data_IF_698317249840
#
_entry.id   IF_698317249840
#
_cell.length_a   1.000
_cell.length_b   1.000
_cell.length_c   1.000
_cell.angle_alpha   90.00
_cell.angle_beta   90.00
_cell.angle_gamma   90.00
#
_symmetry.space_group_name_H-M   'P 1'
#
loop_
_entity.id
_entity.type
_entity.pdbx_description
1 polymer ?
#
# COMPACT_ATOMS: atom_id res chain seq x y z
N UNK A 1 -48.24 16.71 -4.13
CA UNK A 1 -48.87 15.72 -4.56
C UNK A 1 -47.98 15.12 -5.54
N UNK A 2 -46.27 14.95 -5.06
CA UNK A 2 -45.27 14.39 -6.12
C UNK A 2 -44.29 13.58 -4.95
N UNK A 3 -44.68 12.85 -4.35
CA UNK A 3 -44.00 11.88 -3.82
C UNK A 3 -43.57 10.98 -5.03
N UNK A 4 -42.33 10.91 -5.80
CA UNK A 4 -42.03 10.78 -6.53
C UNK A 4 -41.55 9.22 -7.06
N UNK A 5 -42.45 8.45 -8.18
CA UNK A 5 -41.95 7.01 -8.33
C UNK A 5 -40.95 6.15 -7.49
N UNK A 6 -39.71 6.94 -7.65
CA UNK A 6 -38.59 6.22 -7.42
C UNK A 6 -38.28 5.79 -5.58
N UNK A 7 -39.03 7.23 -5.31
CA UNK A 7 -39.41 6.84 -3.52
C UNK A 7 -39.88 5.45 -3.31
N UNK A 8 -41.02 4.79 -4.17
CA UNK A 8 -41.77 3.66 -3.83
C UNK A 8 -40.66 2.71 -4.06
N UNK A 9 -39.88 2.45 -4.78
CA UNK A 9 -39.35 1.18 -5.06
C UNK A 9 -37.87 1.33 -4.48
N UNK A 10 -37.54 2.50 -3.42
CA UNK A 10 -36.28 2.33 -2.84
C UNK A 10 -36.81 1.90 -1.28
N UNK A 11 -37.81 2.28 -0.98
CA UNK A 11 -38.86 1.66 -0.14
C UNK A 11 -39.27 -0.09 -0.29
N UNK A 12 -39.34 -0.53 -1.27
CA UNK A 12 -39.85 -1.74 -1.56
C UNK A 12 -38.83 -2.64 -1.45
N UNK A 13 -37.10 -2.59 -2.24
CA UNK A 13 -36.15 -3.03 -1.54
C UNK A 13 -35.84 -3.20 -0.43
N UNK A 14 -35.63 -1.90 0.53
CA UNK A 14 -35.72 -1.62 1.83
C UNK A 14 -35.99 -2.60 2.54
N UNK A 15 -37.70 -2.95 2.29
CA UNK A 15 -38.60 -3.93 3.29
C UNK A 15 -38.44 -5.13 3.08
N UNK A 16 -38.11 -5.41 1.97
CA UNK A 16 -37.76 -7.13 1.88
C UNK A 16 -36.56 -7.86 2.51
N UNK A 17 -35.73 -6.95 2.82
CA UNK A 17 -34.25 -7.44 3.35
C UNK A 17 -33.97 -6.70 4.85
N UNK A 18 -33.21 -7.65 5.80
CA UNK A 18 -33.09 -7.38 7.03
C UNK A 18 -31.89 -6.35 7.49
N UNK A 19 -31.90 -4.91 6.67
CA UNK A 19 -31.59 -3.91 6.71
C UNK A 19 -31.44 -2.99 8.13
N UNK A 20 -30.35 -2.55 8.94
CA UNK A 20 -30.67 -1.44 9.58
C UNK A 20 -30.93 -0.13 9.58
N UNK A 21 -31.52 0.62 10.27
CA UNK A 21 -31.66 2.23 9.78
C UNK A 21 -30.73 2.70 9.51
N UNK A 22 -29.33 2.61 9.43
CA UNK A 22 -28.17 2.78 8.97
C UNK A 22 -27.66 2.31 7.39
N UNK A 23 -27.73 1.78 7.59
CA UNK A 23 -27.93 1.16 6.05
C UNK A 23 -28.79 1.34 5.35
N UNK A 24 -30.24 1.65 5.38
CA UNK A 24 -31.67 1.90 4.75
C UNK A 24 -31.16 3.47 4.53
N UNK A 25 -30.64 4.45 5.69
CA UNK A 25 -30.22 5.75 5.24
C UNK A 25 -28.83 5.90 3.88
N UNK A 26 -27.83 4.78 4.20
CA UNK A 26 -26.69 5.10 2.68
C UNK A 26 -27.57 4.34 1.61
N UNK A 27 -28.24 3.62 1.74
CA UNK A 27 -29.74 3.15 0.24
C UNK A 27 -29.76 4.39 0.09
N UNK A 28 -31.21 4.97 1.02
CA UNK A 28 -31.25 6.48 0.14
C UNK A 28 -31.01 7.05 -0.06
N UNK A 29 -29.88 7.74 0.26
CA UNK A 29 -29.02 8.84 0.12
C UNK A 29 -28.54 8.46 -1.24
N UNK A 30 -28.32 6.71 -1.66
CA UNK A 30 -27.45 6.71 -2.72
C UNK A 30 -28.69 7.30 -4.44
N UNK A 31 -30.14 6.37 -3.64
CA UNK A 31 -30.49 7.33 -4.99
C UNK A 31 -31.54 8.39 -5.17
N UNK A 32 -31.00 9.16 -3.80
CA UNK A 32 -31.26 10.67 -3.67
C UNK A 32 -30.12 11.31 -4.73
N UNK A 33 -28.86 10.79 -4.84
CA UNK A 33 -28.00 11.41 -5.58
C UNK A 33 -27.87 10.61 -6.78
N UNK A 34 -28.83 10.38 -6.94
CA UNK A 34 -29.06 9.69 -8.23
C UNK A 34 -28.67 8.59 -9.23
N UNK A 35 -27.97 7.47 -7.78
CA UNK A 35 -27.29 6.49 -8.39
C UNK A 35 -28.09 5.04 -8.78
N UNK A 36 -28.09 4.70 -9.94
CA UNK A 36 -29.25 3.62 -10.45
C UNK A 36 -29.31 2.75 -9.68
N UNK A 37 -30.81 2.21 -9.89
CA UNK A 37 -31.12 0.85 -9.70
C UNK A 37 -30.30 -0.55 -10.11
N UNK A 38 -29.47 -0.30 -11.05
CA UNK A 38 -28.71 -1.69 -11.43
C UNK A 38 -27.29 -1.56 -10.94
N UNK A 39 -26.90 -0.07 -9.88
CA UNK A 39 -25.58 -0.12 -9.33
C UNK A 39 -25.69 -0.58 -7.93
N UNK A 40 -26.62 -0.27 -7.82
CA UNK A 40 -27.65 -0.38 -6.12
C UNK A 40 -27.72 -1.61 -5.50
N UNK A 41 -27.35 -2.45 -6.10
CA UNK A 41 -27.08 -3.71 -5.90
C UNK A 41 -25.81 -4.13 -4.93
N UNK A 42 -25.17 -3.63 -5.17
CA UNK A 42 -23.26 -3.13 -4.46
C UNK A 42 -23.79 -2.92 -3.04
N UNK A 43 -24.55 -2.00 -3.04
CA UNK A 43 -25.20 -1.63 -1.95
C UNK A 43 -25.84 -3.09 -0.99
N UNK A 44 -26.89 -3.36 -1.54
CA UNK A 44 -27.90 -4.68 -1.01
C UNK A 44 -27.06 -5.57 -0.81
N UNK A 45 -26.20 -5.29 0.48
CA UNK A 45 -25.79 -6.91 1.23
C UNK A 45 -25.67 -6.68 2.54
N UNK A 46 -26.68 -7.11 3.18
CA UNK A 46 -27.07 -7.12 4.60
C UNK A 46 -25.32 -6.99 5.73
N UNK A 47 -24.83 -8.24 5.24
CA UNK A 47 -23.70 -8.51 5.89
C UNK A 47 -22.63 -7.10 5.76
N UNK A 48 -22.56 -6.61 5.23
CA UNK A 48 -21.92 -5.29 4.83
C UNK A 48 -22.64 -4.01 5.51
N UNK A 49 -21.27 -3.49 6.71
CA UNK A 49 -21.46 -2.49 7.81
C UNK A 49 -21.76 -0.99 6.64
N UNK A 50 -22.49 -0.45 8.03
CA UNK A 50 -23.05 1.30 7.24
C UNK A 50 -21.67 1.79 6.80
N UNK A 51 -20.55 1.87 7.56
CA UNK A 51 -18.91 2.52 7.00
C UNK A 51 -18.69 1.71 5.50
N UNK A 52 -18.52 0.31 5.50
CA UNK A 52 -18.14 -0.47 4.26
C UNK A 52 -19.03 0.01 3.04
N UNK A 53 -20.26 0.28 3.18
CA UNK A 53 -21.64 0.63 2.42
C UNK A 53 -21.32 2.21 1.80
N UNK A 54 -20.73 2.93 2.66
CA UNK A 54 -20.10 4.41 2.12
C UNK A 54 -19.18 4.42 1.48
N UNK A 55 -17.99 3.42 1.46
CA UNK A 55 -16.96 3.75 0.88
C UNK A 55 -17.56 2.89 -0.92
N UNK A 56 -18.23 1.99 -1.02
CA UNK A 56 -18.90 0.72 -2.27
C UNK A 56 -19.55 2.63 -2.55
N UNK A 57 -20.64 3.52 -2.02
CA UNK A 57 -21.02 4.81 -2.60
C UNK A 57 -20.36 5.45 -2.70
N UNK A 58 -19.69 6.06 -2.09
CA UNK A 58 -18.46 7.06 -2.23
C UNK A 58 -17.69 6.94 -3.71
N UNK A 59 -17.20 5.53 -4.18
CA UNK A 59 -16.79 5.33 -5.14
C UNK A 59 -17.66 5.79 -5.93
N UNK A 60 -18.89 4.97 -6.41
CA UNK A 60 -20.10 5.45 -7.64
C UNK A 60 -20.26 7.01 -7.91
N UNK A 61 -20.44 7.27 -6.08
CA UNK A 61 -20.65 8.81 -6.53
C UNK A 61 -19.57 9.71 -7.07
N UNK A 62 -18.05 9.42 -7.01
CA UNK A 62 -16.99 10.08 -7.60
C UNK A 62 -16.42 9.27 -8.93
N UNK A 63 -17.17 8.50 -9.42
CA UNK A 63 -17.50 8.30 -10.80
C UNK A 63 -16.77 6.77 -11.05
N UNK A 64 -16.15 5.98 -10.02
CA UNK A 64 -15.57 4.63 -10.11
C UNK A 64 -16.79 3.90 -11.07
N UNK A 65 -15.63 3.05 -11.82
CA UNK A 65 -16.30 2.19 -12.82
C UNK A 65 -17.12 0.83 -11.54
N UNK A 66 -18.25 0.50 -11.84
CA UNK A 66 -18.84 -0.38 -11.09
C UNK A 66 -18.22 -2.05 -10.54
N UNK A 67 -17.43 -2.38 -11.85
CA UNK A 67 -16.52 -3.12 -11.70
C UNK A 67 -15.34 -2.88 -10.48
N UNK A 68 -15.13 -1.78 -11.26
CA UNK A 68 -13.90 -0.96 -9.70
C UNK A 68 -14.49 -1.23 -8.40
N UNK A 69 -15.64 -0.79 -8.21
CA UNK A 69 -16.17 -0.81 -7.03
C UNK A 69 -16.25 -2.28 -6.42
N UNK A 70 -16.87 -3.32 -7.35
CA UNK A 70 -16.60 -4.64 -6.94
C UNK A 70 -15.50 -5.33 -6.03
N UNK A 71 -14.33 -4.92 -6.62
CA UNK A 71 -12.76 -5.46 -6.34
C UNK A 71 -12.85 -5.01 -4.77
N UNK A 72 -13.39 -3.68 -4.29
CA UNK A 72 -13.21 -3.80 -2.83
C UNK A 72 -14.62 -3.55 -1.79
N UNK A 73 -15.85 -3.80 -2.87
CA UNK A 73 -16.65 -4.16 -1.87
C UNK A 73 -16.88 -5.62 -1.05
N UNK A 74 -16.23 -5.98 -0.53
CA UNK A 74 -16.41 -6.92 -0.05
C UNK A 74 -16.28 -7.23 1.66
N UNK A 75 -17.13 -7.81 2.36
CA UNK A 75 -17.63 -7.85 3.60
C UNK A 75 -16.77 -8.16 4.79
N UNK A 76 -15.39 -9.03 4.30
CA UNK A 76 -14.18 -9.39 5.37
C UNK A 76 -13.79 -8.30 5.15
N UNK A 77 -13.18 -6.94 3.91
CA UNK A 77 -12.14 -6.19 4.10
C UNK A 77 -12.46 -4.92 5.34
N UNK A 78 -11.57 -4.48 5.49
CA UNK A 78 -11.42 -3.86 6.43
C UNK A 78 -11.79 -2.00 5.78
N UNK A 79 -12.71 -1.27 6.49
CA UNK A 79 -12.80 -0.31 5.83
C UNK A 79 -11.54 0.88 5.62
N UNK A 80 -10.68 0.41 6.47
CA UNK A 80 -8.79 1.13 6.08
C UNK A 80 -8.35 0.62 4.46
N UNK A 81 -8.79 -0.69 4.66
CA UNK A 81 -8.16 -1.12 3.11
C UNK A 81 -8.83 -1.11 1.99
N UNK A 82 -10.66 -1.11 2.33
CA UNK A 82 -11.09 -0.68 1.39
C UNK A 82 -10.97 0.70 0.86
N UNK A 83 -10.80 1.36 2.00
CA UNK A 83 -10.13 2.88 1.54
C UNK A 83 -8.81 3.27 0.68
N UNK A 84 -8.32 2.04 0.78
CA UNK A 84 -6.66 2.23 0.33
C UNK A 84 -6.58 1.32 -0.97
N UNK A 85 -7.59 0.42 -1.39
CA UNK A 85 -7.89 0.33 -2.75
C UNK A 85 -9.10 1.37 -3.35
N UNK A 86 -10.00 2.13 -3.24
CA UNK A 86 -10.94 3.20 -3.60
C UNK A 86 -9.45 3.84 -3.98
N UNK A 87 -8.97 4.47 -2.73
CA UNK A 87 -7.94 5.91 -3.20
C UNK A 87 -7.23 5.45 -4.26
N UNK A 88 -6.58 4.11 -4.52
CA UNK A 88 -5.74 3.91 -5.70
C UNK A 88 -6.42 3.69 -6.96
N UNK A 89 -7.88 3.28 -6.28
CA UNK A 89 -8.53 3.65 -8.06
C UNK A 89 -8.82 4.92 -8.33
N UNK A 90 -9.26 5.65 -7.85
CA UNK A 90 -9.48 7.33 -7.74
C UNK A 90 -8.32 7.80 -8.39
N UNK A 91 -7.04 6.98 -8.53
CA UNK A 91 -5.76 7.69 -8.79
C UNK A 91 -5.68 6.99 -10.28
N UNK A 92 -5.39 7.83 -11.40
CA UNK A 92 -5.26 6.85 -12.68
C UNK A 92 -3.81 6.35 -12.17
N UNK A 93 -2.96 7.19 -11.98
CA UNK A 93 -1.68 6.91 -11.62
C UNK A 93 -0.98 5.44 -10.51
N UNK A 94 -1.95 4.76 -9.71
CA UNK A 94 -1.68 3.81 -9.05
C UNK A 94 -2.73 2.74 -9.16
N UNK A 95 -3.27 2.61 -10.31
CA UNK A 95 -4.30 1.77 -10.78
C UNK A 95 -3.25 0.54 -11.27
N UNK A 96 -2.16 0.75 -11.67
CA UNK A 96 -1.44 -0.22 -11.75
C UNK A 96 -1.12 -1.20 -10.37
N UNK A 97 -1.11 -0.73 -9.26
CA UNK A 97 -1.03 -1.52 -7.88
C UNK A 97 -2.28 -2.20 -7.58
N UNK A 98 -3.33 -2.26 -7.82
CA UNK A 98 -4.37 -2.92 -7.29
C UNK A 98 -4.18 -4.16 -7.22
N UNK A 99 -3.67 -4.97 -8.59
CA UNK A 99 -3.51 -6.17 -8.44
C UNK A 99 -2.70 -6.80 -6.71
N UNK A 100 -1.41 -6.18 -6.28
CA UNK A 100 -0.88 -5.49 -5.53
C UNK A 100 -1.52 -5.76 -4.44
N UNK A 101 -2.61 -4.99 -4.17
CA UNK A 101 -2.99 -4.29 -2.74
C UNK A 101 -4.16 -5.11 -2.44
N UNK A 102 -4.74 -6.16 -3.79
CA UNK A 102 -6.03 -7.32 -3.36
C UNK A 102 -5.36 -8.31 -2.86
N UNK A 103 -3.50 -8.53 -2.82
CA UNK A 103 -3.47 -9.93 -2.20
C UNK A 103 -3.72 -10.37 -0.51
N UNK A 104 -4.11 -11.14 -0.67
CA UNK A 104 -4.71 -11.78 0.67
C UNK A 104 -3.54 -11.95 1.92
N UNK A 105 -3.60 -11.49 3.20
CA UNK A 105 -3.32 -11.35 4.15
C UNK A 105 -2.22 -10.13 4.20
N UNK A 106 -1.97 -9.05 3.56
CA UNK A 106 -2.04 -7.67 3.64
C UNK A 106 -2.68 -6.92 4.76
N UNK A 107 -1.67 -6.41 5.62
CA UNK A 107 -2.27 -5.34 6.88
C UNK A 107 -2.81 -3.85 5.90
N UNK A 108 -3.48 -2.86 6.53
CA UNK A 108 -3.01 -1.81 6.23
C UNK A 108 -2.03 -0.71 6.23
N UNK A 109 -1.44 -1.34 6.83
CA UNK A 109 0.17 -1.01 6.73
C UNK A 109 1.09 -0.94 6.06
N UNK A 110 0.84 -2.41 5.54
CA UNK A 110 1.56 -3.24 4.05
C UNK A 110 1.46 -2.41 3.05
N UNK A 111 -0.28 -2.06 2.74
CA UNK A 111 -1.33 -1.44 1.48
C UNK A 111 -0.51 -0.12 1.47
N UNK A 112 -0.42 0.60 3.19
CA UNK A 112 0.54 1.90 2.41
C UNK A 112 2.01 1.70 1.93
N UNK A 113 2.90 1.08 2.29
CA UNK A 113 3.86 0.88 1.75
C UNK A 113 4.15 0.48 0.29
N UNK A 114 2.81 -0.40 0.02
CA UNK A 114 2.88 -0.70 -1.35
C UNK A 114 2.37 0.41 -2.24
N UNK A 115 1.58 1.28 -1.77
CA UNK A 115 1.21 2.86 -2.71
C UNK A 115 2.63 3.75 -2.52
N UNK A 116 3.32 3.73 -1.71
CA UNK A 116 4.35 4.50 -1.21
C UNK A 116 5.42 4.85 -2.52
N UNK A 117 5.45 3.18 -2.95
CA UNK A 117 6.25 2.84 -3.72
C UNK A 117 5.46 3.08 -5.48
N UNK A 118 4.91 4.46 -5.29
CA UNK A 118 4.04 4.01 -6.83
C UNK A 118 4.88 4.63 -7.56
N UNK A 119 5.66 5.16 -7.34
CA UNK A 119 6.91 6.15 -8.33
C UNK A 119 8.06 5.25 -8.63
N UNK A 120 8.14 3.78 -8.33
CA UNK A 120 8.91 2.99 -8.63
C UNK A 120 8.62 2.33 -9.68
N UNK A 121 9.91 1.36 -10.29
CA UNK A 121 9.22 0.24 -11.43
C UNK A 121 8.05 -1.05 -10.98
N UNK A 122 7.33 -1.25 -11.41
CA UNK A 122 6.11 -1.96 -11.24
C UNK A 122 6.83 -3.58 -9.92
N UNK A 123 7.97 -4.08 -10.83
CA UNK A 123 8.63 -5.19 -10.61
C UNK A 123 9.27 -5.05 -9.26
N UNK A 124 9.29 -3.46 -8.98
CA UNK A 124 10.33 -3.29 -7.23
C UNK A 124 9.28 -3.27 -6.60
N UNK A 125 7.94 -2.75 -7.07
CA UNK A 125 6.82 -2.36 -5.98
C UNK A 125 6.33 -4.41 -5.73
N UNK A 126 6.27 -4.99 -6.82
CA UNK A 126 6.09 -6.16 -6.44
C UNK A 126 6.99 -7.32 -5.50
N UNK A 127 8.50 -6.61 -5.57
CA UNK A 127 9.23 -7.07 -4.63
C UNK A 127 9.17 -7.48 -3.32
N UNK A 128 8.64 -6.25 -2.86
CA UNK A 128 7.91 -6.21 -1.49
C UNK A 128 6.93 -6.46 -0.65
N UNK A 129 5.82 -6.14 -2.10
CA UNK A 129 4.45 -6.45 -1.89
C UNK A 129 4.18 -8.07 -1.83
N UNK A 130 4.57 -8.20 -0.75
CA UNK A 130 4.27 -9.86 -0.12
C UNK A 130 3.77 -9.61 1.34
N UNK A 131 3.02 -10.57 1.58
CA UNK A 131 2.53 -10.44 2.49
C UNK A 131 3.20 -11.11 4.03
N UNK A 132 4.13 -11.60 4.00
CA UNK A 132 5.24 -12.08 4.69
C UNK A 132 6.15 -11.10 5.03
N UNK A 133 6.13 -10.44 4.46
CA UNK A 133 7.13 -9.00 4.83
C UNK A 133 5.89 -8.43 5.59
N UNK A 134 7.32 -8.01 6.80
CA UNK A 134 6.36 -6.71 7.75
C UNK A 134 6.74 -5.55 7.23
N UNK A 135 5.88 -4.09 8.06
CA UNK A 135 5.92 -3.28 7.18
C UNK A 135 7.67 -2.62 7.61
N UNK A 136 8.17 -2.56 8.52
CA UNK A 136 9.29 -1.71 8.52
C UNK A 136 10.42 -2.95 7.59
N UNK A 137 10.24 -4.45 7.46
CA UNK A 137 11.03 -5.33 6.41
C UNK A 137 10.65 -4.46 4.54
N UNK A 138 9.52 -4.30 4.43
CA UNK A 138 8.86 -3.61 3.57
C UNK A 138 9.36 -2.47 3.24
N UNK A 139 9.73 -1.36 3.98
CA UNK A 139 10.16 -0.20 4.39
C UNK A 139 11.50 -0.37 3.34
N UNK A 140 12.09 -1.42 4.42
CA UNK A 140 13.94 -1.06 4.43
C UNK A 140 13.93 -1.75 2.57
N UNK A 141 12.95 -2.41 2.11
CA UNK A 141 13.26 -2.72 0.82
C UNK A 141 13.11 -1.41 -0.45
N UNK A 142 11.93 -1.20 0.01
CA UNK A 142 11.43 0.33 -1.05
C UNK A 142 12.56 1.41 -0.23
N UNK A 143 13.01 1.65 0.50
CA UNK A 143 13.85 2.19 0.66
C UNK A 143 15.32 2.14 0.12
N UNK A 144 15.59 0.94 -0.01
CA UNK A 144 16.97 0.97 -0.81
C UNK A 144 16.44 1.36 -2.51
N UNK A 145 15.24 0.75 -2.83
CA UNK A 145 14.86 1.73 -4.21
C UNK A 145 15.00 3.03 -4.41
N UNK A 146 14.51 3.73 -3.60
CA UNK A 146 14.24 5.09 -3.44
C UNK A 146 15.83 5.93 -3.29
N UNK A 147 16.92 5.31 -2.64
CA UNK A 147 18.14 5.98 -2.56
C UNK A 147 18.87 5.18 -3.49
N UNK A 148 18.77 4.67 -4.67
CA UNK A 148 19.29 4.10 -6.23
C UNK A 148 19.68 2.90 -6.05
N UNK A 149 19.40 2.51 -5.00
CA UNK A 149 20.78 0.87 -5.25
C UNK A 149 19.57 0.25 -5.86
N UNK A 150 20.62 -0.85 -6.87
CA UNK A 150 20.45 -1.64 -7.77
C UNK A 150 18.82 -2.86 -7.44
N UNK A 151 18.60 -3.25 -8.47
CA UNK A 151 17.80 -4.85 -8.05
C UNK A 151 18.60 -5.42 -7.52
N UNK A 152 19.98 -5.86 -7.91
CA UNK A 152 20.81 -7.22 -7.42
C UNK A 152 21.32 -6.46 -5.65
N UNK A 153 21.51 -5.72 -5.82
CA UNK A 153 22.16 -4.67 -4.19
C UNK A 153 20.54 -4.94 -3.46
N UNK A 154 19.37 -5.04 -3.82
CA UNK A 154 18.45 -4.80 -2.94
C UNK A 154 17.87 -6.52 -2.47
N UNK A 155 17.63 -7.36 -3.73
CA UNK A 155 17.50 -9.07 -3.98
C UNK A 155 19.05 -9.38 -2.92
N UNK A 156 19.88 -9.04 -2.56
CA UNK A 156 21.25 -9.83 -1.73
C UNK A 156 20.26 -9.61 -0.23
N UNK A 157 19.35 -8.42 0.36
CA UNK A 157 19.03 -8.52 1.95
C UNK A 157 17.74 -8.49 1.71
N UNK A 158 16.68 -8.85 0.67
CA UNK A 158 15.53 -8.93 0.63
C UNK A 158 15.10 -10.42 0.97
N UNK A 159 15.35 -10.92 1.60
CA UNK A 159 15.22 -12.40 2.89
C UNK A 159 13.96 -12.30 3.91
N UNK A 160 12.95 -12.37 3.80
CA UNK A 160 12.22 -12.55 5.15
C UNK A 160 12.71 -13.36 6.77
N UNK A 161 13.88 -14.09 6.32
CA UNK A 161 14.10 -13.79 7.59
C UNK A 161 14.77 -13.29 8.03
N UNK A 162 15.18 -12.45 7.30
CA UNK A 162 16.31 -10.96 8.37
C UNK A 162 15.02 -10.16 8.92
N UNK A 163 15.78 -9.96 10.15
CA UNK A 163 14.90 -8.71 10.62
C UNK A 163 15.19 -7.15 10.01
N UNK A 164 14.07 -6.56 10.07
CA UNK A 164 14.31 -4.97 9.48
C UNK A 164 15.62 -4.40 9.78
N UNK A 165 15.97 -4.49 11.08
CA UNK A 165 17.14 -3.68 11.46
C UNK A 165 18.54 -4.36 10.57
N UNK A 166 18.12 -5.87 10.19
CA UNK A 166 19.77 -6.41 9.43
C UNK A 166 19.39 -6.03 7.98
N UNK A 167 18.18 -5.41 7.54
CA UNK A 167 17.87 -5.12 6.08
C UNK A 167 18.71 -3.95 6.44
N UNK A 168 17.97 -3.06 7.29
CA UNK A 168 18.32 -1.67 7.49
C UNK A 168 20.06 -1.51 7.19
N UNK A 169 20.69 -2.33 7.98
CA UNK A 169 22.21 -2.23 8.25
C UNK A 169 22.87 -2.34 6.55
N UNK A 170 22.50 -3.68 6.40
CA UNK A 170 22.63 -3.98 4.59
C UNK A 170 22.92 -2.93 3.68
N UNK A 171 21.24 -2.39 3.80
CA UNK A 171 21.11 -1.17 3.23
C UNK A 171 21.83 0.23 3.14
N UNK A 172 21.93 0.74 4.44
CA UNK A 172 23.18 1.45 4.59
C UNK A 172 24.77 1.24 4.21
N UNK A 173 25.11 -0.28 4.35
CA UNK A 173 26.43 -0.40 4.40
C UNK A 173 26.19 0.15 2.53
N UNK A 174 25.21 -0.24 1.97
CA UNK A 174 25.38 -0.23 0.24
C UNK A 174 25.51 1.54 -0.02
N UNK A 175 24.59 2.24 0.48
CA UNK A 175 24.45 3.86 0.41
C UNK A 175 26.01 4.76 1.13
N UNK A 176 26.70 4.00 1.75
CA UNK A 176 27.99 4.50 2.44
C UNK A 176 28.80 3.85 1.67
N UNK A 177 28.65 2.89 0.39
CA UNK A 177 29.87 2.79 -0.52
C UNK A 177 30.61 1.33 -0.01
N UNK A 178 29.91 0.68 0.49
CA UNK A 178 30.31 -0.92 1.24
C UNK A 178 30.13 -1.86 -0.62
N UNK A 179 31.03 -2.44 -1.23
CA UNK A 179 31.10 -3.31 -2.10
C UNK A 179 29.92 -4.15 -1.86
N UNK A 180 29.88 -5.10 -2.85
CA UNK A 180 28.66 -5.84 -2.84
C UNK A 180 29.49 -7.51 -2.39
N UNK A 181 30.45 -7.47 -2.30
CA UNK A 181 31.28 -8.72 -1.72
C UNK A 181 31.10 -9.00 -0.55
N UNK A 182 31.39 -7.74 0.39
CA UNK A 182 31.82 -7.35 1.41
C UNK A 182 30.19 -7.75 2.03
N UNK A 183 28.93 -6.86 1.53
CA UNK A 183 27.51 -6.76 1.70
C UNK A 183 27.15 -7.99 1.84
N UNK A 184 27.87 -9.26 0.85
CA UNK A 184 27.22 -10.55 0.75
C UNK A 184 27.67 -11.27 2.06
N UNK A 185 28.89 -10.92 2.87
CA UNK A 185 29.34 -11.18 4.22
C UNK A 185 28.13 -10.57 5.38
N UNK A 186 27.78 -10.10 5.24
CA UNK A 186 26.47 -9.21 5.57
C UNK A 186 25.49 -9.98 6.25
N UNK A 187 24.99 -10.36 4.75
CA UNK A 187 23.76 -10.81 4.43
C UNK A 187 23.94 -12.51 4.79
N UNK A 188 25.23 -12.90 5.42
CA UNK A 188 25.05 -14.38 6.10
C UNK A 188 24.07 -14.89 7.52
N UNK A 189 22.96 -15.45 7.02
CA UNK A 189 21.94 -15.62 8.07
C UNK A 189 22.22 -15.51 8.97
N UNK A 190 23.70 -15.90 9.81
CA UNK A 190 23.62 -16.46 11.33
C UNK A 190 24.46 -15.28 11.53
N UNK A 191 24.92 -14.04 10.72
CA UNK A 191 25.36 -13.02 11.10
C UNK A 191 24.62 -12.22 12.06
N UNK A 192 25.15 -11.61 13.58
CA UNK A 192 23.95 -11.06 14.22
C UNK A 192 23.71 -9.57 13.71
N UNK A 193 22.81 -8.27 13.59
CA UNK A 193 22.71 -7.48 13.24
C UNK A 193 23.68 -6.33 13.66
N UNK A 194 24.22 -6.80 15.08
CA UNK A 194 24.76 -5.61 15.39
C UNK A 194 26.82 -6.08 15.39
N UNK A 195 27.16 -6.99 14.62
CA UNK A 195 28.08 -6.80 14.07
C UNK A 195 28.41 -6.39 12.82
N UNK A 196 27.32 -6.15 11.90
CA UNK A 196 27.07 -5.37 10.95
C UNK A 196 26.98 -3.64 11.48
N UNK A 197 26.25 -3.57 12.27
CA UNK A 197 26.36 -1.72 12.66
C UNK A 197 27.67 -1.48 13.08
N UNK A 198 28.61 -2.21 13.67
CA UNK A 198 29.81 -1.54 14.15
C UNK A 198 30.58 -0.97 12.75
N UNK A 199 30.59 -2.22 11.67
CA UNK A 199 31.11 -2.08 10.23
C UNK A 199 30.94 -1.11 9.60
N UNK A 200 29.10 -0.97 9.41
CA UNK A 200 28.35 0.13 8.54
C UNK A 200 28.75 1.31 9.43
N UNK A 201 28.89 1.59 10.21
CA UNK A 201 29.66 2.87 10.94
C UNK A 201 30.58 3.64 10.81
N UNK A 202 31.89 2.38 10.57
CA UNK A 202 33.35 2.75 9.95
C UNK A 202 33.02 3.40 8.92
N UNK A 203 32.29 2.64 7.83
CA UNK A 203 31.99 3.23 6.44
C UNK A 203 31.42 4.16 6.00
N UNK A 204 30.65 4.62 7.04
CA UNK A 204 29.75 6.09 7.24
C UNK A 204 30.36 7.09 7.53
N UNK A 205 31.65 7.21 8.24
CA UNK A 205 32.57 8.01 8.71
C UNK A 205 33.81 7.97 7.88
N UNK A 206 34.44 6.98 6.79
CA UNK A 206 34.53 6.97 5.91
C UNK A 206 34.11 8.06 4.30
N UNK A 207 33.20 7.78 4.08
CA UNK A 207 32.11 7.95 3.03
C UNK A 207 32.15 9.64 3.71
N UNK A 208 31.85 9.92 4.80
CA UNK A 208 31.17 11.37 5.05
C UNK A 208 32.51 12.13 4.82
N UNK A 209 34.22 11.69 5.30
CA UNK A 209 35.20 12.35 5.30
C UNK A 209 35.73 12.53 3.39
N UNK A 210 35.29 11.22 3.06
CA UNK A 210 35.66 11.55 1.25
C UNK A 210 34.61 12.47 1.00
N UNK A 211 33.66 12.47 0.72
CA UNK A 211 32.49 13.73 0.59
C UNK A 211 33.46 15.38 1.08
N UNK A 212 33.65 15.54 2.02
CA UNK A 212 34.32 16.84 2.30
C UNK A 212 35.51 17.10 1.98
N UNK A 213 36.47 16.04 1.77
CA UNK A 213 37.59 16.14 0.45
C UNK A 213 37.43 16.47 -0.70
N UNK A 214 36.29 15.80 -1.36
CA UNK A 214 35.55 16.79 -2.78
C UNK A 214 35.35 17.57 -3.00
N UNK A 215 34.65 18.19 -1.86
CA UNK A 215 33.87 19.26 -1.83
C UNK A 215 35.11 20.95 -1.30
N UNK A 216 36.20 20.56 -0.59
CA UNK A 216 37.33 21.57 -0.59
C UNK A 216 38.09 21.50 -1.63
N UNK A 217 38.04 20.00 -2.34
CA UNK A 217 38.66 20.02 -3.51
C UNK A 217 38.47 20.97 -4.62
N UNK A 218 36.79 20.71 -4.97
CA UNK A 218 36.01 21.61 -5.72
C UNK A 218 35.93 23.33 -5.80
N UNK A 219 36.45 23.68 -4.41
CA UNK A 219 36.14 25.39 -4.17
C UNK A 219 37.61 25.99 -4.04
N UNK A 220 38.34 24.95 -4.44
CA UNK A 220 40.31 25.53 -4.71
C UNK A 220 40.01 25.69 -6.04
N UNK A 221 39.56 25.28 -7.22
CA UNK A 221 39.74 25.92 -8.64
C UNK A 221 38.50 26.72 -8.85
#
# INVERSE_FOLDING_TARGET
MNVSCKEQSAQQVCKKENFNDKQVDVIQYAMDHGIEDEHLFLLLNEDMLPEQMKRVLYGLMYGLDPDDVKLYAQTDMSVEAMDQIRFALMKEDERHLIGLLLQKGLDVEQMIQIRKGNRLPYQYVELYAEPFYDVEQMREIRSGFEHGLSFQQVCLYCDARFSSEKMYYIRRGFEYGVDFHTAMEYAQPDLPAESIYHAVQKEKRRSSMKRREAIQCCMVW
#
